data_IF_262252649283
#
_entry.id   IF_262252649283
#
_cell.length_a   1.000
_cell.length_b   1.000
_cell.length_c   1.000
_cell.angle_alpha   90.00
_cell.angle_beta   90.00
_cell.angle_gamma   90.00
#
_symmetry.space_group_name_H-M   'P 1'
#
loop_
_entity.id
_entity.type
_entity.pdbx_description
1 polymer ?
#
# COMPACT_ATOMS: atom_id res chain seq x y z
N UNK A 1 -37.03 0.36 68.21
CA UNK A 1 -36.33 1.76 67.13
C UNK A 1 -35.07 1.05 67.54
N UNK A 2 -34.69 0.85 65.71
CA UNK A 2 -33.65 0.61 64.60
C UNK A 2 -33.22 -0.86 65.05
N UNK A 3 -33.60 -1.30 63.98
CA UNK A 3 -33.60 -2.39 62.71
C UNK A 3 -32.93 -1.29 61.56
N UNK A 4 -31.27 -1.50 61.45
CA UNK A 4 -30.99 -0.92 60.03
C UNK A 4 -29.30 -0.98 60.12
N UNK A 5 -28.94 -1.82 59.97
CA UNK A 5 -27.49 -2.31 59.62
C UNK A 5 -27.45 -3.91 59.67
N UNK A 6 -26.36 -3.77 58.64
CA UNK A 6 -26.22 -5.37 57.37
C UNK A 6 -27.58 -5.23 56.26
N UNK A 7 -27.43 -4.38 55.50
CA UNK A 7 -27.56 -4.87 53.82
C UNK A 7 -27.18 -3.86 53.34
N UNK A 8 -25.84 -4.02 52.88
CA UNK A 8 -25.41 -3.12 52.21
C UNK A 8 -23.30 -3.88 52.02
N UNK A 9 -23.89 -5.05 51.93
CA UNK A 9 -22.05 -5.39 50.70
C UNK A 9 -22.52 -6.91 49.98
N UNK A 10 -23.73 -7.32 49.79
CA UNK A 10 -24.05 -8.28 48.80
C UNK A 10 -24.96 -7.60 48.10
N UNK A 11 -24.29 -6.91 47.54
CA UNK A 11 -25.10 -6.77 46.04
C UNK A 11 -24.03 -6.25 45.00
N UNK A 12 -23.41 -7.69 44.57
CA UNK A 12 -23.39 -7.96 43.03
C UNK A 12 -22.28 -7.03 42.32
N UNK A 13 -20.92 -7.06 42.54
CA UNK A 13 -20.47 -8.36 41.62
C UNK A 13 -21.28 -8.62 40.22
N UNK A 14 -21.23 -7.60 39.63
CA UNK A 14 -21.65 -6.98 38.40
C UNK A 14 -21.03 -5.48 37.59
N UNK A 15 -19.84 -4.93 37.83
CA UNK A 15 -19.44 -4.05 37.17
C UNK A 15 -17.87 -4.25 36.52
N UNK A 16 -17.72 -4.98 36.87
CA UNK A 16 -16.03 -5.43 35.98
C UNK A 16 -16.38 -5.75 34.32
N UNK A 17 -17.43 -4.78 34.02
CA UNK A 17 -16.94 -4.52 32.67
C UNK A 17 -16.90 -3.48 32.27
N UNK A 18 -15.73 -3.26 32.41
CA UNK A 18 -14.65 -2.25 31.59
C UNK A 18 -15.39 -2.04 30.28
N UNK A 19 -16.33 -1.11 30.26
CA UNK A 19 -16.77 -0.82 28.37
C UNK A 19 -15.17 -0.79 27.94
N UNK A 20 -14.65 -1.25 27.63
CA UNK A 20 -13.71 -1.82 26.14
C UNK A 20 -14.87 -1.03 25.25
N UNK A 21 -15.27 0.44 25.17
CA UNK A 21 -15.29 0.76 23.81
C UNK A 21 -14.27 1.16 23.19
N UNK A 22 -13.83 0.20 22.51
CA UNK A 22 -12.55 0.10 21.69
C UNK A 22 -13.46 1.86 20.80
N UNK A 23 -12.77 2.90 20.56
CA UNK A 23 -12.79 3.82 19.83
C UNK A 23 -13.32 3.59 18.47
N UNK A 24 -14.88 3.67 18.13
CA UNK A 24 -14.80 3.30 17.09
C UNK A 24 -14.34 3.97 15.62
N UNK A 25 -13.56 3.53 14.76
CA UNK A 25 -12.81 4.43 14.03
C UNK A 25 -11.45 5.46 14.08
N UNK A 26 -10.86 5.12 15.36
CA UNK A 26 -9.34 6.06 15.26
C UNK A 26 -9.05 5.49 13.51
N UNK A 27 -9.14 6.23 12.83
CA UNK A 27 -8.27 6.45 11.31
C UNK A 27 -6.84 6.04 11.76
N UNK A 28 -6.00 5.05 11.46
CA UNK A 28 -4.32 4.85 11.90
C UNK A 28 -4.04 6.01 10.90
N UNK A 29 -3.59 6.93 12.26
CA UNK A 29 -2.97 8.00 11.87
C UNK A 29 -1.52 7.37 12.04
N UNK A 30 -0.63 7.18 11.11
CA UNK A 30 0.55 6.64 10.76
C UNK A 30 1.57 7.69 11.74
N UNK A 31 2.42 7.10 12.01
CA UNK A 31 3.74 7.85 12.35
C UNK A 31 4.74 8.84 11.59
N UNK A 32 4.10 10.03 11.71
CA UNK A 32 4.73 11.09 10.79
C UNK A 32 6.66 11.44 11.36
N UNK A 33 7.05 11.05 9.83
CA UNK A 33 8.59 11.46 10.48
C UNK A 33 8.93 12.39 9.09
N UNK A 34 10.15 12.97 9.82
CA UNK A 34 11.02 13.70 8.33
C UNK A 34 11.67 12.53 7.38
N UNK A 35 12.26 12.84 6.34
CA UNK A 35 12.75 12.40 5.81
C UNK A 35 14.11 13.55 5.13
N UNK A 36 14.70 12.45 4.42
CA UNK A 36 15.78 13.36 3.89
C UNK A 36 15.77 13.84 2.71
N UNK A 37 15.96 14.93 1.40
CA UNK A 37 15.87 15.20 0.53
C UNK A 37 16.01 14.96 -0.78
N UNK A 38 15.15 14.39 -1.95
CA UNK A 38 15.48 13.87 -2.88
C UNK A 38 16.11 14.54 -3.64
N UNK A 39 17.48 13.80 -3.82
CA UNK A 39 18.73 14.08 -4.92
C UNK A 39 18.64 13.81 -6.26
N UNK A 40 17.97 12.58 -6.40
CA UNK A 40 17.46 11.79 -7.63
C UNK A 40 15.98 11.12 -7.61
N UNK A 41 15.80 10.71 -9.41
CA UNK A 41 14.60 10.05 -9.61
C UNK A 41 15.10 8.43 -9.66
N UNK A 42 14.11 7.53 -8.67
CA UNK A 42 14.46 6.69 -8.37
C UNK A 42 14.74 5.65 -9.99
N UNK A 43 15.57 4.75 -10.05
CA UNK A 43 15.95 3.51 -11.09
C UNK A 43 15.04 3.08 -11.92
N UNK A 44 13.92 2.46 -11.26
CA UNK A 44 12.89 2.15 -11.37
C UNK A 44 12.23 3.11 -12.52
N UNK A 45 12.41 4.00 -12.63
CA UNK A 45 11.61 4.76 -13.66
C UNK A 45 12.67 5.04 -14.90
N UNK A 46 13.56 4.01 -14.84
CA UNK A 46 14.29 4.77 -16.24
C UNK A 46 13.95 3.43 -17.34
N UNK A 47 13.66 3.87 -18.23
CA UNK A 47 12.46 3.67 -19.68
C UNK A 47 13.21 2.51 -20.34
N UNK A 48 14.83 2.03 -20.12
CA UNK A 48 15.26 0.87 -20.76
C UNK A 48 15.08 -0.23 -20.01
N UNK A 49 13.84 -1.00 -20.19
CA UNK A 49 13.66 -2.11 -20.13
C UNK A 49 13.60 -3.05 -20.90
N UNK A 50 14.09 -4.35 -21.39
CA UNK A 50 13.79 -5.09 -22.69
C UNK A 50 12.80 -5.42 -22.99
N UNK A 51 12.17 -6.27 -21.95
CA UNK A 51 11.42 -7.19 -21.34
C UNK A 51 9.66 -7.04 -20.76
N UNK A 52 9.77 -6.06 -21.95
CA UNK A 52 7.86 -5.72 -21.80
C UNK A 52 7.16 -6.76 -21.73
N UNK A 53 6.29 -7.40 -21.28
CA UNK A 53 4.93 -8.69 -21.43
C UNK A 53 3.85 -7.42 -22.01
N UNK A 54 3.54 -6.44 -21.53
CA UNK A 54 2.70 -5.71 -21.70
C UNK A 54 1.03 -5.72 -21.48
N UNK A 55 0.60 -7.12 -21.04
CA UNK A 55 -0.65 -7.58 -20.34
C UNK A 55 -0.05 -8.46 -19.15
N UNK A 56 -0.85 -9.29 -18.49
CA UNK A 56 -1.08 -9.55 -16.89
C UNK A 56 -1.09 -11.15 -17.81
N UNK A 57 -1.94 -10.93 -18.77
CA UNK A 57 -2.56 -12.29 -19.32
C UNK A 57 -1.53 -13.27 -20.05
N UNK A 58 -0.41 -12.37 -20.45
CA UNK A 58 0.88 -12.67 -21.39
C UNK A 58 2.08 -13.97 -19.77
N UNK A 59 1.93 -13.65 -18.66
CA UNK A 59 2.53 -14.12 -17.88
C UNK A 59 2.24 -15.79 -17.77
N UNK A 60 3.29 -16.56 -17.79
CA UNK A 60 2.91 -18.03 -17.53
C UNK A 60 2.23 -18.14 -16.48
N UNK A 61 1.11 -19.62 -16.26
CA UNK A 61 0.73 -20.21 -15.66
C UNK A 61 1.68 -20.33 -14.00
N UNK A 62 1.30 -19.42 -13.10
CA UNK A 62 1.89 -19.28 -11.70
C UNK A 62 1.44 -17.81 -10.80
N UNK A 63 1.86 -18.41 -9.57
CA UNK A 63 1.48 -17.46 -8.24
C UNK A 63 2.32 -16.36 -8.43
N UNK A 64 2.09 -15.48 -8.53
CA UNK A 64 3.19 -14.48 -7.78
C UNK A 64 2.95 -13.23 -6.66
N UNK A 65 4.03 -13.26 -5.78
CA UNK A 65 3.79 -12.81 -4.52
C UNK A 65 4.78 -11.63 -4.49
N UNK A 66 4.46 -10.43 -4.51
CA UNK A 66 4.95 -9.48 -4.14
C UNK A 66 5.82 -9.55 -2.86
N UNK A 67 7.48 -8.74 -3.34
CA UNK A 67 8.61 -9.10 -2.30
C UNK A 67 9.07 -7.54 -2.10
N UNK A 68 8.59 -6.79 -2.56
CA UNK A 68 9.16 -5.27 -2.13
C UNK A 68 8.32 -4.56 -3.27
N UNK A 69 7.93 -3.18 -2.65
CA UNK A 69 7.07 -2.17 -3.57
C UNK A 69 8.05 -0.40 -2.99
N UNK A 70 8.05 0.39 -4.31
CA UNK A 70 8.57 1.24 -4.33
C UNK A 70 7.36 2.39 -5.04
N UNK A 71 7.09 3.84 -4.03
CA UNK A 71 5.88 4.25 -4.23
C UNK A 71 7.34 5.91 -4.88
N UNK A 72 7.26 6.29 -6.01
CA UNK A 72 7.23 7.45 -6.07
C UNK A 72 6.70 8.76 -6.57
N UNK A 73 5.78 9.74 -5.77
CA UNK A 73 5.60 10.86 -6.42
C UNK A 73 6.16 11.97 -6.82
N UNK A 74 5.87 12.53 -7.87
CA UNK A 74 6.08 13.55 -7.95
C UNK A 74 5.28 14.86 -8.98
N UNK A 75 5.73 16.34 -8.76
CA UNK A 75 4.73 17.23 -9.61
C UNK A 75 4.84 18.89 -9.11
N UNK A 76 3.53 19.22 -9.24
CA UNK A 76 3.93 21.19 -9.13
C UNK A 76 3.20 21.25 -8.35
N UNK A 77 3.27 22.43 -6.98
CA UNK A 77 2.32 23.00 -6.85
C UNK A 77 2.49 24.49 -6.26
N UNK A 78 1.41 25.27 -6.23
CA UNK A 78 2.26 26.63 -6.85
C UNK A 78 3.05 27.24 -6.90
N UNK A 79 3.64 26.66 -8.35
CA UNK A 79 5.01 26.82 -9.04
C UNK A 79 6.14 26.04 -8.56
N UNK A 80 5.98 25.23 -6.83
CA UNK A 80 7.23 24.60 -6.77
C UNK A 80 7.16 23.38 -7.23
N UNK A 81 8.13 22.90 -7.35
CA UNK A 81 8.21 21.02 -7.60
C UNK A 81 8.07 20.47 -5.81
N UNK A 82 7.70 18.93 -6.01
CA UNK A 82 7.66 18.03 -4.93
C UNK A 82 7.52 16.60 -5.81
N UNK A 83 8.89 16.18 -4.65
CA UNK A 83 8.99 14.82 -5.11
C UNK A 83 9.12 13.85 -3.68
N UNK A 84 8.85 12.64 -3.83
CA UNK A 84 8.52 11.88 -2.34
C UNK A 84 8.83 10.48 -2.83
N UNK A 85 9.59 9.66 -2.10
CA UNK A 85 9.96 8.30 -2.82
C UNK A 85 9.87 7.81 -0.96
N UNK A 86 8.81 6.37 -1.22
CA UNK A 86 8.90 5.57 -0.27
C UNK A 86 9.55 3.81 -0.56
N UNK A 87 9.52 3.44 0.16
CA UNK A 87 10.00 1.78 -0.29
C UNK A 87 9.07 1.01 1.08
N UNK A 88 8.35 -0.53 0.52
CA UNK A 88 8.02 -1.48 1.42
C UNK A 88 9.04 -2.68 0.88
N UNK A 89 9.49 -3.41 2.13
CA UNK A 89 9.56 -4.70 1.85
C UNK A 89 8.39 -5.69 2.45
N UNK A 90 8.25 -6.68 1.88
CA UNK A 90 7.03 -7.60 2.41
C UNK A 90 7.58 -9.12 2.99
N UNK A 91 8.63 -9.58 2.78
CA UNK A 91 9.29 -10.42 3.26
C UNK A 91 10.23 -9.77 4.84
N UNK A 92 10.27 -9.00 5.45
CA UNK A 92 11.02 -8.56 6.54
C UNK A 92 9.77 -8.51 7.16
N UNK A 93 10.38 -9.13 8.74
CA UNK A 93 9.24 -9.72 10.07
C UNK A 93 7.96 -8.63 10.25
N UNK A 94 7.71 -8.76 11.44
CA UNK A 94 6.76 -7.45 11.74
C UNK A 94 7.08 -5.98 12.55
N UNK A 95 7.42 -5.30 11.92
CA UNK A 95 7.29 -4.14 12.62
C UNK A 95 8.61 -3.29 11.72
N UNK A 96 8.92 -3.91 10.51
CA UNK A 96 10.01 -3.13 9.92
C UNK A 96 9.58 -3.27 7.92
N UNK A 97 8.68 -2.29 7.52
CA UNK A 97 8.05 -2.74 6.73
C UNK A 97 8.01 -1.70 5.44
N UNK A 98 7.37 -0.70 6.17
CA UNK A 98 7.34 0.65 5.16
C UNK A 98 7.76 1.87 5.62
N UNK A 99 9.34 2.74 4.97
CA UNK A 99 9.36 3.72 4.83
C UNK A 99 9.75 4.95 4.07
N UNK A 100 9.69 6.41 4.28
CA UNK A 100 10.30 6.94 3.10
C UNK A 100 11.63 7.42 3.11
N UNK A 101 12.27 7.10 1.87
CA UNK A 101 13.26 7.33 1.66
C UNK A 101 13.99 8.96 1.67
N UNK A 102 13.09 9.46 1.08
CA UNK A 102 13.76 10.76 0.70
C UNK A 102 12.32 11.58 0.32
N UNK A 103 12.53 13.06 0.85
CA UNK A 103 11.54 13.77 0.15
C UNK A 103 11.76 15.31 0.15
N UNK A 104 11.12 16.02 -1.24
CA UNK A 104 11.43 17.48 -1.27
C UNK A 104 9.55 17.92 -1.49
N UNK A 105 9.52 18.99 -0.66
CA UNK A 105 8.27 19.22 -0.68
C UNK A 105 8.01 20.82 -0.51
N UNK A 106 7.24 22.06 -0.86
CA UNK A 106 7.54 23.00 -0.20
C UNK A 106 6.76 23.19 1.08
N UNK A 107 6.61 24.64 1.35
CA UNK A 107 6.40 25.01 2.95
C UNK A 107 5.04 24.81 3.04
N UNK A 108 4.53 24.16 3.73
CA UNK A 108 3.10 23.62 4.43
C UNK A 108 2.75 22.70 3.42
N UNK A 109 3.15 22.08 2.87
CA UNK A 109 2.37 21.31 2.17
C UNK A 109 1.72 20.31 2.57
N UNK A 110 0.62 19.93 2.03
CA UNK A 110 -0.34 18.40 2.96
C UNK A 110 -1.45 18.27 1.76
N UNK A 111 -0.69 17.18 1.43
CA UNK A 111 -1.22 16.08 0.33
C UNK A 111 -1.32 14.56 0.70
N UNK A 112 -2.45 13.89 0.49
CA UNK A 112 -2.27 12.47 0.38
C UNK A 112 -2.19 11.87 -0.93
N UNK A 113 -2.04 10.71 -0.81
CA UNK A 113 -1.54 9.95 -2.25
C UNK A 113 -1.94 8.76 -2.33
N UNK A 114 -2.88 8.05 -3.03
CA UNK A 114 -3.00 6.61 -2.97
C UNK A 114 -3.26 6.06 -4.34
N UNK A 115 -2.43 4.73 -4.27
CA UNK A 115 -2.58 3.87 -5.16
C UNK A 115 -2.82 2.18 -4.87
N UNK A 116 -3.83 2.41 -5.71
CA UNK A 116 -4.34 0.12 -5.52
C UNK A 116 -3.19 -0.27 -6.29
N UNK A 117 -2.87 -1.55 -6.03
CA UNK A 117 -1.78 -2.16 -6.60
C UNK A 117 -2.16 -4.27 -6.07
N UNK A 118 -2.38 -4.84 -7.05
CA UNK A 118 -2.14 -6.55 -6.56
C UNK A 118 -0.68 -6.83 -5.61
N UNK A 119 -0.82 -7.53 -4.13
CA UNK A 119 0.19 -8.02 -3.72
C UNK A 119 0.23 -9.46 -3.99
N UNK A 120 -0.79 -10.21 -3.96
CA UNK A 120 -0.96 -11.42 -5.31
C UNK A 120 -1.58 -11.19 -6.18
N UNK A 121 -0.86 -12.30 -6.97
CA UNK A 121 -1.64 -12.28 -8.54
C UNK A 121 -1.53 -14.03 -8.94
N UNK A 122 -2.55 -14.55 -9.00
CA UNK A 122 -2.89 -15.75 -9.32
C UNK A 122 -3.44 -16.16 -10.75
N UNK A 123 -2.09 -16.18 -11.94
CA UNK A 123 -2.75 -16.34 -13.40
C UNK A 123 -2.98 -17.99 -13.58
N UNK A 124 -3.18 -18.56 -12.96
CA UNK A 124 -3.73 -19.76 -13.03
C UNK A 124 -4.91 -19.91 -14.00
N UNK A 125 -5.10 -21.17 -14.74
CA UNK A 125 -6.98 -21.45 -15.46
C UNK A 125 -7.59 -21.64 -14.45
N UNK A 126 -7.57 -22.29 -13.46
CA UNK A 126 -8.20 -22.75 -12.69
C UNK A 126 -7.23 -22.13 -10.64
N UNK A 127 -7.97 -20.49 -10.28
CA UNK A 127 -7.52 -19.79 -9.20
C UNK A 127 -7.31 -20.95 -8.02
N UNK A 128 -5.88 -21.18 -6.84
CA UNK A 128 -5.85 -21.58 -6.22
C UNK A 128 -6.25 -20.79 -4.92
N UNK A 129 -5.23 -19.42 -5.25
CA UNK A 129 -5.50 -18.61 -4.14
C UNK A 129 -6.55 -16.99 -4.59
N UNK A 130 -6.28 -16.53 -5.80
CA UNK A 130 -6.83 -15.59 -6.24
C UNK A 130 -5.99 -14.31 -6.14
N UNK A 131 -6.39 -13.43 -6.29
CA UNK A 131 -5.60 -11.64 -6.14
C UNK A 131 -6.04 -11.35 -5.01
N UNK A 132 -4.89 -10.79 -4.04
CA UNK A 132 -5.02 -9.99 -3.27
C UNK A 132 -4.11 -8.68 -3.45
N UNK A 133 -5.65 -7.86 -3.09
CA UNK A 133 -5.41 -6.03 -3.39
C UNK A 133 -5.06 -5.49 -2.36
N UNK A 134 -3.91 -4.15 -2.69
CA UNK A 134 -4.02 -3.47 -1.13
C UNK A 134 -3.96 -1.85 -1.84
N UNK A 135 -3.99 -1.07 -0.97
CA UNK A 135 -4.01 0.49 -0.63
C UNK A 135 -2.42 0.93 -0.86
N UNK A 136 -1.69 1.42 -1.42
CA UNK A 136 -0.56 1.53 -0.92
C UNK A 136 -0.87 3.79 -0.85
N UNK A 137 -0.47 4.01 0.40
CA UNK A 137 -1.04 5.35 0.87
C UNK A 137 0.44 6.02 1.48
N UNK A 138 0.16 7.42 0.77
CA UNK A 138 1.27 8.38 1.78
C UNK A 138 0.80 9.71 1.90
N UNK A 139 1.12 10.28 3.21
CA UNK A 139 0.82 11.35 3.61
C UNK A 139 2.06 12.13 3.69
N UNK A 140 1.75 13.53 3.50
CA UNK A 140 2.64 14.69 3.79
C UNK A 140 1.84 15.52 4.27
N UNK A 141 2.36 16.17 5.60
CA UNK A 141 2.08 17.29 6.58
C UNK A 141 3.15 18.03 7.00
N UNK A 142 2.84 19.13 6.54
CA UNK A 142 4.14 20.30 6.79
C UNK A 142 5.67 19.63 6.87
N UNK A 143 6.33 18.88 5.82
CA UNK A 143 7.55 18.26 5.86
C UNK A 143 7.39 17.03 6.52
N UNK A 144 6.82 16.55 7.10
CA UNK A 144 6.42 15.03 7.89
C UNK A 144 5.91 14.19 7.22
N UNK A 145 6.52 13.02 7.17
CA UNK A 145 6.20 12.08 6.13
C UNK A 145 5.55 10.55 6.78
N UNK A 146 4.17 10.18 6.10
CA UNK A 146 4.44 8.54 6.10
C UNK A 146 3.97 7.93 4.92
N UNK A 147 4.43 6.72 5.43
CA UNK A 147 3.80 5.57 4.46
C UNK A 147 3.35 4.63 4.89
N UNK A 148 2.24 3.97 4.31
CA UNK A 148 1.42 2.46 5.12
C UNK A 148 0.82 2.32 4.11
N UNK A 149 0.27 0.72 4.25
CA UNK A 149 -0.68 0.17 2.95
C UNK A 149 -1.53 -0.76 3.91
N UNK A 150 -2.54 -0.85 3.18
CA UNK A 150 -3.71 -1.86 3.71
C UNK A 150 -4.80 -2.79 2.84
N UNK A 151 -4.40 -3.80 3.02
CA UNK A 151 -5.26 -4.85 2.12
C UNK A 151 -6.99 -4.13 1.57
N UNK A 152 -6.88 -3.86 0.58
CA UNK A 152 -8.25 -3.32 0.09
C UNK A 152 -9.39 -4.59 0.24
N UNK A 153 -10.61 -4.28 0.07
CA UNK A 153 -11.86 -5.18 -0.83
C UNK A 153 -11.45 -5.95 -1.88
N UNK A 154 -11.40 -7.04 -1.72
CA UNK A 154 -11.31 -7.98 -2.52
C UNK A 154 -12.27 -7.72 -4.21
N UNK A 155 -11.64 -8.22 -5.10
CA UNK A 155 -12.31 -7.75 -6.55
C UNK A 155 -13.53 -8.31 -6.26
N UNK A 156 -14.35 -7.55 -6.90
CA UNK A 156 -15.88 -7.97 -7.35
C UNK A 156 -16.00 -9.13 -7.96
N UNK A 157 -17.20 -9.80 -7.57
CA UNK A 157 -17.47 -11.13 -8.49
C UNK A 157 -17.35 -10.68 -10.35
N UNK A 158 -16.97 -10.98 -11.28
CA UNK A 158 -16.54 -10.87 -12.67
C UNK A 158 -15.54 -10.21 -13.28
N UNK A 159 -14.90 -8.85 -11.81
CA UNK A 159 -13.80 -8.02 -12.43
C UNK A 159 -13.04 -8.50 -12.39
N UNK A 160 -12.20 -8.95 -13.51
CA UNK A 160 -10.65 -9.39 -13.50
C UNK A 160 -10.08 -8.18 -13.49
N UNK A 161 -8.58 -8.57 -13.05
CA UNK A 161 -7.59 -7.82 -12.41
C UNK A 161 -7.45 -6.46 -13.56
N UNK A 162 -7.07 -6.90 -14.48
CA UNK A 162 -6.46 -6.12 -15.08
C UNK A 162 -7.32 -4.54 -15.35
N UNK A 163 -8.93 -4.81 -15.30
CA UNK A 163 -9.91 -3.74 -15.83
C UNK A 163 -10.00 -3.10 -14.53
N UNK A 164 -9.79 -3.65 -13.75
CA UNK A 164 -9.44 -3.28 -11.90
C UNK A 164 -8.51 -1.90 -12.11
N UNK A 165 -7.56 -2.28 -12.55
CA UNK A 165 -6.07 -1.38 -12.67
C UNK A 165 -6.01 -0.48 -13.29
N UNK A 166 -7.04 -0.43 -14.73
CA UNK A 166 -7.54 0.45 -15.77
C UNK A 166 -8.61 1.75 -14.85
N UNK A 167 -9.81 0.68 -14.15
CA UNK A 167 -10.83 1.64 -13.50
C UNK A 167 -10.26 3.00 -12.37
N UNK A 168 -9.08 2.17 -11.83
CA UNK A 168 -8.36 2.85 -10.83
C UNK A 168 -8.02 3.93 -10.97
N UNK A 169 -7.59 3.94 -12.22
CA UNK A 169 -7.00 5.57 -12.79
C UNK A 169 -5.66 5.42 -12.91
N UNK A 170 -5.07 4.11 -12.75
CA UNK A 170 -3.72 3.58 -13.40
C UNK A 170 -3.73 3.14 -14.38
N UNK A 171 -2.58 3.71 -15.11
CA UNK A 171 -1.90 2.56 -16.76
C UNK A 171 -1.06 1.86 -15.53
N UNK A 172 -0.51 0.69 -16.36
CA UNK A 172 0.14 -0.14 -15.58
C UNK A 172 0.96 -0.56 -16.94
N UNK A 173 2.25 -1.43 -16.60
CA UNK A 173 3.01 -2.02 -17.44
C UNK A 173 3.64 -3.22 -16.68
N UNK A 174 3.96 -4.15 -17.71
CA UNK A 174 4.44 -5.40 -16.44
C UNK A 174 5.68 -6.09 -16.98
N UNK A 175 6.95 -6.47 -16.62
CA UNK A 175 8.37 -6.77 -17.20
C UNK A 175 8.48 -7.55 -16.59
N UNK A 176 9.02 -8.93 -17.43
CA UNK A 176 9.57 -10.06 -16.94
C UNK A 176 11.08 -9.49 -16.68
N UNK A 177 11.65 -9.95 -15.57
CA UNK A 177 12.96 -9.60 -14.78
C UNK A 177 14.14 -10.78 -15.00
N UNK A 178 13.42 -11.95 -14.64
CA UNK A 178 13.72 -12.99 -14.73
C UNK A 178 12.87 -14.19 -15.22
N UNK A 179 13.39 -15.48 -14.70
CA UNK A 179 11.80 -16.45 -15.97
C UNK A 179 11.73 -16.82 -13.94
N UNK A 180 12.09 -16.18 -12.89
CA UNK A 180 11.12 -16.36 -11.79
C UNK A 180 10.65 -14.93 -10.74
N UNK A 181 11.25 -14.03 -11.90
CA UNK A 181 11.00 -12.31 -11.18
C UNK A 181 10.34 -11.60 -12.39
N UNK A 182 9.08 -10.68 -11.89
CA UNK A 182 8.19 -9.54 -12.40
C UNK A 182 8.28 -8.77 -11.52
N UNK A 183 8.11 -7.41 -12.58
CA UNK A 183 7.81 -6.53 -11.99
C UNK A 183 6.22 -5.42 -12.87
N UNK A 184 5.56 -5.39 -11.78
CA UNK A 184 4.46 -4.59 -12.32
C UNK A 184 4.44 -2.85 -11.73
N UNK A 185 5.03 -2.43 -13.02
CA UNK A 185 4.88 -0.67 -12.84
C UNK A 185 3.10 -0.44 -13.24
N UNK A 186 2.87 0.65 -12.19
CA UNK A 186 1.76 1.69 -11.82
C UNK A 186 1.64 2.61 -12.15
N UNK A 187 1.28 3.62 -13.11
CA UNK A 187 1.22 5.01 -13.22
C UNK A 187 -0.37 5.86 -13.37
N UNK A 188 -0.41 6.72 -12.02
CA UNK A 188 -1.39 7.58 -11.92
C UNK A 188 -1.13 8.92 -12.11
N UNK A 189 -1.82 9.61 -13.30
CA UNK A 189 -2.24 11.34 -13.10
C UNK A 189 -2.73 11.70 -12.80
N UNK A 190 -2.81 12.61 -12.22
CA UNK A 190 -4.17 13.70 -11.47
C UNK A 190 -3.25 15.26 -11.95
N UNK A 191 -3.83 15.96 -12.47
CA UNK A 191 -3.62 17.28 -12.84
C UNK A 191 -2.06 17.44 -13.30
N UNK A 192 -1.19 18.11 -12.45
CA UNK A 192 0.35 18.18 -12.17
C UNK A 192 0.80 17.43 -11.55
N UNK A 193 0.10 16.01 -10.88
CA UNK A 193 1.31 15.01 -10.32
C UNK A 193 1.13 13.85 -10.42
N UNK A 194 2.24 13.06 -10.49
CA UNK A 194 2.06 11.61 -10.84
C UNK A 194 2.77 10.91 -10.18
N UNK A 195 2.27 9.95 -9.93
CA UNK A 195 2.08 8.73 -8.72
C UNK A 195 2.81 7.25 -9.66
N UNK A 196 4.00 6.95 -9.28
CA UNK A 196 4.31 6.01 -9.60
C UNK A 196 4.55 4.84 -9.06
N UNK A 197 3.92 3.58 -8.82
CA UNK A 197 4.32 2.17 -8.25
C UNK A 197 5.28 1.37 -8.99
N UNK A 198 6.16 0.94 -8.61
CA UNK A 198 6.60 -0.35 -8.72
C UNK A 198 6.79 -1.52 -7.69
N UNK A 199 6.08 -2.96 -8.02
CA UNK A 199 6.16 -3.89 -7.54
C UNK A 199 6.86 -4.95 -7.61
N UNK A 200 8.00 -5.87 -7.65
CA UNK A 200 8.47 -6.64 -7.67
C UNK A 200 8.13 -7.86 -7.06
N UNK A 201 7.50 -9.07 -8.07
CA UNK A 201 7.21 -10.39 -7.45
C UNK A 201 8.02 -11.50 -7.54
N UNK A 202 8.26 -12.35 -6.68
CA UNK A 202 8.37 -13.89 -7.11
C UNK A 202 7.62 -14.55 -7.08
N UNK A 203 8.21 -15.51 -8.60
CA UNK A 203 7.06 -16.27 -9.24
C UNK A 203 7.24 -17.53 -8.25
N UNK A 204 5.98 -17.99 -7.80
CA UNK A 204 5.68 -19.67 -7.08
C UNK A 204 5.28 -20.38 -7.92
N UNK A 205 6.24 -21.03 -9.02
CA UNK A 205 5.71 -22.46 -9.84
C UNK A 205 4.61 -23.51 -8.98
N UNK A 206 4.72 -23.75 -7.52
CA UNK A 206 4.18 -25.14 -6.87
C UNK A 206 3.77 -24.14 -5.72
N UNK A 207 2.11 -23.71 -5.34
CA UNK A 207 1.87 -24.02 -4.01
C UNK A 207 1.85 -25.27 -3.77
N UNK A 208 2.46 -25.85 -2.84
CA UNK A 208 2.19 -27.64 -1.28
C UNK A 208 1.09 -27.15 -1.06
#
# INVERSE_FOLDING_TARGET
MKTSGILLLVLLSTSSFAVKRDPAGRLLMPELRSAPVCQDRPEFLTELRSDLLGSIAQIPETVLVARDAEVFVDGTVNGEAFKIHAYQSFLKPEGSSAEILCATTPADFKERFSIYAPTLIDTKKVPKVGHSLWQFQLLADSGKFAFWNFKSTSLKPKQNLEDFLKTSGATYKIYQKTHTEFELMLVKKTGETTEYLSITYDAVPRLK
#
